data_IF_369716768498
#
_entry.id   IF_369716768498
#
_cell.length_a   1.000
_cell.length_b   1.000
_cell.length_c   1.000
_cell.angle_alpha   90.00
_cell.angle_beta   90.00
_cell.angle_gamma   90.00
#
_symmetry.space_group_name_H-M   'P 1'
#
loop_
_entity.id
_entity.type
_entity.pdbx_description
1 polymer ?
#
# COMPACT_ATOMS: atom_id res chain seq x y z
N UNK A 1 17.60 -14.95 -61.71
CA UNK A 1 18.45 -15.40 -61.19
C UNK A 1 19.54 -13.72 -61.10
N UNK A 2 19.17 -13.25 -59.72
CA UNK A 2 19.45 -13.09 -58.63
C UNK A 2 18.95 -12.06 -57.93
N UNK A 3 17.38 -12.50 -56.88
CA UNK A 3 17.01 -11.54 -55.70
C UNK A 3 18.41 -11.01 -54.99
N UNK A 4 18.63 -9.55 -54.65
CA UNK A 4 19.57 -9.46 -53.64
C UNK A 4 18.89 -8.33 -52.75
N UNK A 5 18.25 -8.94 -51.35
CA UNK A 5 17.71 -8.62 -50.36
C UNK A 5 18.66 -7.76 -49.65
N UNK A 6 17.77 -6.89 -49.72
CA UNK A 6 18.88 -5.64 -48.18
C UNK A 6 18.38 -6.42 -46.92
N UNK A 7 19.67 -6.14 -46.38
CA UNK A 7 19.27 -7.03 -44.67
C UNK A 7 18.43 -5.67 -43.75
N UNK A 8 17.34 -6.09 -42.93
CA UNK A 8 17.45 -5.31 -42.01
C UNK A 8 18.15 -5.46 -40.56
N UNK A 9 19.48 -4.49 -40.86
CA UNK A 9 20.07 -4.36 -39.69
C UNK A 9 19.95 -3.99 -38.53
N UNK A 10 19.46 -4.89 -37.15
CA UNK A 10 19.97 -5.02 -36.15
C UNK A 10 19.22 -4.04 -35.06
N UNK A 11 18.12 -4.35 -34.72
CA UNK A 11 17.64 -4.06 -33.35
C UNK A 11 18.50 -4.42 -32.35
N UNK A 12 18.18 -3.57 -31.11
CA UNK A 12 18.21 -3.92 -29.70
C UNK A 12 19.91 -2.89 -29.27
N UNK A 13 20.19 -2.01 -28.45
CA UNK A 13 20.61 -1.95 -27.29
C UNK A 13 20.26 -0.14 -26.47
N UNK A 14 18.61 0.14 -26.75
CA UNK A 14 19.02 1.52 -25.69
C UNK A 14 17.61 1.64 -25.09
N UNK A 15 17.13 0.39 -24.23
CA UNK A 15 16.26 0.34 -22.99
C UNK A 15 17.12 0.92 -22.21
N UNK A 16 17.77 2.15 -21.64
CA UNK A 16 18.60 2.48 -20.88
C UNK A 16 17.86 3.34 -19.84
N UNK A 17 16.60 2.21 -19.23
CA UNK A 17 15.53 2.76 -18.53
C UNK A 17 15.70 3.61 -17.37
N UNK A 18 15.48 4.76 -18.08
CA UNK A 18 15.56 6.20 -17.39
C UNK A 18 14.81 5.97 -15.92
N UNK A 19 15.48 6.80 -14.68
CA UNK A 19 15.07 6.80 -13.52
C UNK A 19 13.85 6.85 -13.31
N UNK A 20 13.28 5.49 -12.84
CA UNK A 20 11.45 6.13 -12.49
C UNK A 20 11.58 7.08 -11.43
N UNK A 21 10.48 7.77 -12.05
CA UNK A 21 10.26 8.52 -11.11
C UNK A 21 9.17 8.09 -9.91
N UNK A 22 9.82 8.45 -8.74
CA UNK A 22 9.40 8.11 -7.70
C UNK A 22 8.21 7.91 -7.36
N UNK A 23 7.42 7.02 -6.26
CA UNK A 23 5.54 7.67 -5.95
C UNK A 23 6.10 8.23 -4.69
N UNK A 24 4.83 8.94 -4.95
CA UNK A 24 4.65 10.51 -4.43
C UNK A 24 2.96 10.60 -3.94
N UNK A 25 2.54 11.20 -3.14
CA UNK A 25 1.22 11.04 -2.61
C UNK A 25 0.28 12.39 -3.65
N UNK A 26 -0.42 12.47 -4.41
CA UNK A 26 -0.74 13.70 -4.66
C UNK A 26 -1.52 14.64 -4.11
N UNK A 27 -1.29 15.76 -4.86
CA UNK A 27 -1.18 16.82 -3.99
C UNK A 27 -2.63 17.53 -3.46
N UNK A 28 -3.27 17.14 -4.05
CA UNK A 28 -4.73 17.61 -4.47
C UNK A 28 -6.17 16.82 -3.92
N UNK A 29 -5.73 15.99 -4.90
CA UNK A 29 -6.60 14.77 -4.60
C UNK A 29 -6.10 13.75 -2.84
N UNK A 30 -6.67 14.57 -1.59
CA UNK A 30 -6.54 14.11 -0.23
C UNK A 30 -7.93 14.24 0.55
N UNK A 31 -7.62 13.66 1.53
CA UNK A 31 -8.88 13.95 2.60
C UNK A 31 -8.63 14.87 3.32
N UNK A 32 -9.75 15.48 4.08
CA UNK A 32 -9.28 16.95 4.48
C UNK A 32 -9.01 17.09 6.06
N UNK A 33 -8.51 15.60 6.84
CA UNK A 33 -7.33 15.11 7.54
C UNK A 33 -5.98 15.13 7.36
N UNK A 34 -5.42 14.69 5.85
CA UNK A 34 -4.23 15.03 5.58
C UNK A 34 -3.79 16.26 5.36
N UNK A 35 -2.48 16.34 5.98
CA UNK A 35 -1.32 17.13 5.67
C UNK A 35 -0.25 16.34 4.94
N UNK A 36 0.15 16.61 4.01
CA UNK A 36 1.25 16.37 3.19
C UNK A 36 2.56 16.54 3.68
N UNK A 37 4.16 16.61 3.61
CA UNK A 37 5.13 17.13 3.58
C UNK A 37 5.10 17.85 2.30
N UNK A 38 6.38 18.64 2.35
CA UNK A 38 6.73 19.16 1.13
C UNK A 38 6.92 18.50 -0.21
N UNK A 39 7.78 17.58 -0.17
CA UNK A 39 8.04 16.68 -0.78
C UNK A 39 7.05 15.64 -1.41
N UNK A 40 6.05 15.81 -0.98
CA UNK A 40 4.27 14.58 -0.85
C UNK A 40 4.90 13.29 -0.65
N UNK A 41 5.92 13.19 -0.14
CA UNK A 41 6.20 11.67 -0.24
C UNK A 41 5.78 11.03 1.33
N UNK A 42 5.75 12.00 2.33
CA UNK A 42 4.94 11.66 3.53
C UNK A 42 3.29 12.38 3.75
N UNK A 43 2.20 11.36 4.40
CA UNK A 43 1.22 11.82 4.59
C UNK A 43 0.63 11.46 6.25
N UNK A 44 0.36 12.82 6.89
CA UNK A 44 0.01 12.47 8.24
C UNK A 44 -1.67 13.01 8.13
N UNK A 45 -1.99 12.64 9.06
CA UNK A 45 -3.54 12.66 9.67
C UNK A 45 -3.45 13.24 10.72
N UNK A 46 -3.77 14.75 10.83
CA UNK A 46 -4.31 15.82 11.54
C UNK A 46 -4.89 15.67 12.58
N UNK A 47 -5.92 15.36 12.68
CA UNK A 47 -7.38 14.88 13.84
C UNK A 47 -8.30 13.98 13.18
N UNK A 48 -9.04 13.69 14.30
CA UNK A 48 -10.49 12.61 14.13
C UNK A 48 -9.70 11.15 13.62
N UNK A 49 -10.41 10.33 13.55
CA UNK A 49 -10.05 9.24 12.82
C UNK A 49 -10.57 8.50 11.44
N UNK A 50 -11.11 9.72 10.50
CA UNK A 50 -11.53 9.41 9.17
C UNK A 50 -11.03 10.65 8.60
N UNK A 51 -11.25 10.64 7.26
CA UNK A 51 -10.71 11.51 6.09
C UNK A 51 -9.71 11.47 5.85
N UNK A 52 -8.86 10.58 6.06
CA UNK A 52 -7.12 10.43 5.75
C UNK A 52 -6.96 9.35 4.60
N UNK A 53 -7.53 9.73 3.58
CA UNK A 53 -7.75 9.30 1.68
C UNK A 53 -6.36 9.77 1.56
N UNK A 54 -5.41 9.06 0.37
CA UNK A 54 -5.00 9.91 -0.28
C UNK A 54 -4.73 8.56 -1.17
N UNK A 55 -4.13 9.63 -2.35
CA UNK A 55 -3.99 8.37 -3.59
C UNK A 55 -2.09 8.84 -4.03
N UNK A 56 -1.63 8.07 -4.84
CA UNK A 56 -0.78 8.34 -5.70
C UNK A 56 -0.54 8.99 -6.54
N UNK A 57 0.27 10.37 -7.31
CA UNK A 57 0.09 11.02 -8.12
C UNK A 57 0.38 11.16 -9.30
N UNK A 58 0.42 9.64 -9.64
CA UNK A 58 0.87 8.58 -11.02
C UNK A 58 0.08 7.40 -11.08
N UNK A 59 -0.05 6.77 -12.37
CA UNK A 59 -0.52 5.43 -12.28
C UNK A 59 1.08 4.81 -11.51
N UNK A 60 0.34 3.62 -11.10
CA UNK A 60 1.21 2.67 -10.72
C UNK A 60 1.54 1.79 -11.87
N UNK A 61 2.91 1.56 -11.89
CA UNK A 61 2.99 0.47 -13.28
C UNK A 61 2.94 -1.38 -12.79
N UNK A 62 2.69 -1.76 -13.94
CA UNK A 62 3.01 -3.41 -13.66
C UNK A 62 3.90 -3.48 -13.46
N UNK A 63 3.60 -4.69 -12.37
CA UNK A 63 4.88 -5.52 -11.78
C UNK A 63 5.20 -4.31 -10.84
N UNK A 64 5.26 -3.10 -10.52
CA UNK A 64 5.52 -1.85 -9.37
C UNK A 64 4.66 -2.67 -8.33
N UNK A 65 5.78 -2.32 -7.32
CA UNK A 65 5.16 -2.67 -5.99
C UNK A 65 4.74 -1.29 -4.75
N UNK A 66 4.32 -1.12 -4.47
CA UNK A 66 4.23 0.00 -3.52
C UNK A 66 4.28 0.28 -2.18
N UNK A 67 5.72 0.57 -1.79
CA UNK A 67 6.07 0.63 -0.76
C UNK A 67 5.66 1.81 0.07
N UNK A 68 5.63 1.70 1.34
CA UNK A 68 5.54 2.52 1.82
C UNK A 68 5.95 2.21 3.68
N UNK A 69 6.10 3.03 4.27
CA UNK A 69 7.02 2.78 6.14
C UNK A 69 5.82 3.45 6.99
N UNK A 70 5.26 3.05 7.37
CA UNK A 70 4.55 3.51 8.81
C UNK A 70 5.67 4.16 9.94
N UNK A 71 5.38 5.50 9.61
CA UNK A 71 6.23 6.50 10.49
C UNK A 71 5.45 6.78 12.15
N UNK A 72 3.96 6.69 12.51
CA UNK A 72 3.42 7.19 13.20
C UNK A 72 2.04 6.57 13.57
N UNK A 73 2.21 5.86 15.23
CA UNK A 73 0.99 5.34 15.29
C UNK A 73 0.13 6.30 16.72
N UNK A 74 -1.77 6.20 16.84
CA UNK A 74 -2.33 6.89 17.56
C UNK A 74 -3.04 5.78 18.25
N UNK A 75 -2.64 5.10 19.44
CA UNK A 75 -3.35 3.77 20.17
C UNK A 75 -5.09 4.32 20.66
N UNK A 76 -5.17 5.93 20.98
CA UNK A 76 -6.61 6.03 21.02
C UNK A 76 -7.76 5.55 19.97
N UNK A 77 -7.57 5.04 19.00
CA UNK A 77 -8.42 4.44 17.58
C UNK A 77 -7.73 3.57 18.02
N UNK A 78 -8.81 2.65 17.57
CA UNK A 78 -8.97 1.25 16.75
C UNK A 78 -9.02 1.09 15.45
N UNK A 79 -8.63 0.12 14.65
CA UNK A 79 -8.67 -0.05 13.21
C UNK A 79 -6.94 -0.16 12.83
N UNK A 80 -7.14 -0.49 11.32
CA UNK A 80 -5.92 -0.48 10.55
C UNK A 80 -5.66 0.21 9.25
N UNK A 81 -4.33 0.78 8.75
CA UNK A 81 -4.07 1.02 7.80
C UNK A 81 -4.78 0.30 6.73
N UNK A 82 -5.56 1.19 5.81
CA UNK A 82 -5.80 0.29 4.38
C UNK A 82 -5.32 0.68 3.25
N UNK A 83 -5.23 -0.20 2.66
CA UNK A 83 -4.54 0.25 1.14
C UNK A 83 -5.14 -0.87 -0.25
N UNK A 84 -4.97 -0.10 -0.98
CA UNK A 84 -5.42 -0.58 -2.55
C UNK A 84 -5.31 0.16 -3.70
N UNK A 85 -6.43 -0.26 -3.96
CA UNK A 85 -5.79 1.02 -6.20
C UNK A 85 -7.06 1.15 -6.51
N UNK A 86 -7.56 2.45 -7.50
CA UNK A 86 -8.42 3.29 -7.79
C UNK A 86 -7.68 2.93 -9.50
N UNK A 87 -8.93 3.36 -10.23
CA UNK A 87 -9.33 3.98 -11.49
C UNK A 87 -9.23 4.89 -11.46
N UNK A 88 -10.15 6.05 -10.66
CA UNK A 88 -9.89 7.12 -10.18
C UNK A 88 -8.87 7.95 -10.84
N UNK A 89 -8.51 8.40 -11.45
CA UNK A 89 -7.48 9.68 -12.27
C UNK A 89 -7.44 10.69 -10.68
N UNK A 90 -6.67 10.84 -10.30
CA UNK A 90 -6.54 11.93 -8.86
C UNK A 90 -6.21 12.76 -9.23
N UNK A 91 -6.08 13.50 -10.52
CA UNK A 91 -6.43 14.68 -11.17
C UNK A 91 -7.95 15.11 -11.21
N UNK A 92 -8.65 14.06 -11.40
CA UNK A 92 -10.49 14.19 -11.73
C UNK A 92 -10.67 14.28 -10.24
N UNK A 93 -10.40 13.81 -8.98
CA UNK A 93 -10.90 13.65 -8.14
C UNK A 93 -10.76 15.04 -7.18
N UNK A 94 -11.87 15.57 -6.85
CA UNK A 94 -12.30 16.61 -5.93
C UNK A 94 -11.72 16.14 -4.63
N UNK A 95 -11.29 16.78 -3.66
CA UNK A 95 -10.77 16.84 -2.58
C UNK A 95 -12.04 16.71 -1.25
N UNK A 96 -13.16 17.76 -1.81
CA UNK A 96 -14.41 17.78 -0.87
C UNK A 96 -15.38 16.74 -1.23
N UNK A 97 -15.41 16.59 -2.60
CA UNK A 97 -16.29 14.81 -3.21
C UNK A 97 -16.02 13.43 -2.45
N UNK A 98 -14.57 13.81 -1.28
CA UNK A 98 -13.83 12.16 -0.91
C UNK A 98 -15.17 11.86 0.20
N UNK A 99 -15.42 10.53 0.16
CA UNK A 99 -15.88 10.32 1.59
C UNK A 99 -14.67 10.09 2.53
N UNK A 100 -15.49 9.60 3.83
CA UNK A 100 -15.17 9.36 4.98
C UNK A 100 -13.58 8.56 5.04
N UNK A 101 -14.16 7.46 4.54
CA UNK A 101 -13.04 6.05 4.22
C UNK A 101 -13.22 5.65 2.91
N UNK A 102 -12.11 5.21 2.73
CA UNK A 102 -11.54 4.30 1.42
C UNK A 102 -12.63 2.84 1.67
N UNK A 103 -13.21 2.23 2.82
CA UNK A 103 -13.53 0.93 2.34
C UNK A 103 -14.71 1.30 4.27
N UNK A 104 -16.18 1.04 3.80
CA UNK A 104 -16.52 0.53 2.17
C UNK A 104 -17.03 1.76 1.20
N UNK A 105 -16.91 3.39 1.75
CA UNK A 105 -17.95 4.07 1.07
C UNK A 105 -16.92 4.27 -0.28
N UNK A 106 -15.24 4.48 -0.80
CA UNK A 106 -15.12 4.91 -1.88
C UNK A 106 -15.09 3.61 -2.74
N UNK A 107 -15.04 2.51 -2.32
CA UNK A 107 -15.45 1.59 -3.04
C UNK A 107 -16.73 0.90 -3.66
N UNK A 108 -17.78 1.27 -2.82
CA UNK A 108 -19.18 1.18 -3.38
C UNK A 108 -19.21 2.32 -4.01
N UNK A 109 -18.92 3.34 -4.26
CA UNK A 109 -19.01 4.36 -4.98
C UNK A 109 -18.43 4.95 -6.28
N UNK A 110 -16.98 3.85 -6.65
CA UNK A 110 -16.29 4.12 -7.81
C UNK A 110 -15.45 2.92 -8.02
N UNK A 111 -14.35 2.67 -8.83
CA UNK A 111 -13.85 1.82 -9.24
C UNK A 111 -12.43 1.57 -8.89
N UNK A 112 -12.88 1.19 -7.24
CA UNK A 112 -11.66 1.42 -6.08
C UNK A 112 -11.92 -0.20 -5.30
N UNK A 113 -10.63 -0.72 -5.32
CA UNK A 113 -10.52 -1.87 -4.89
C UNK A 113 -9.33 -1.78 -3.25
N UNK A 114 -9.91 -1.92 -1.99
CA UNK A 114 -9.07 -1.79 -0.73
C UNK A 114 -9.23 -2.90 0.08
N UNK A 115 -8.32 -3.06 1.04
CA UNK A 115 -8.79 -3.69 1.72
C UNK A 115 -8.00 -3.09 3.50
N UNK A 116 -8.20 -3.76 4.29
CA UNK A 116 -7.92 -3.35 5.77
C UNK A 116 -5.99 -4.23 5.79
N UNK A 117 -5.79 -3.71 6.27
CA UNK A 117 -4.20 -4.65 6.74
C UNK A 117 -4.68 -5.30 8.16
N UNK A 118 -4.56 -6.25 8.18
CA UNK A 118 -4.86 -7.58 9.30
C UNK A 118 -4.11 -6.28 10.64
N UNK A 119 -4.41 -6.88 11.44
CA UNK A 119 -4.01 -5.92 13.24
C UNK A 119 -2.38 -6.87 13.68
N UNK A 120 -1.59 -5.50 13.82
CA UNK A 120 -0.33 -5.73 14.31
C UNK A 120 0.55 -5.90 12.72
N UNK A 121 0.03 -5.94 11.51
CA UNK A 121 0.88 -5.56 10.34
C UNK A 121 1.40 -4.64 9.65
N UNK A 122 0.83 -3.32 10.77
CA UNK A 122 1.56 -2.16 10.08
C UNK A 122 2.19 -1.05 11.68
N UNK A 123 3.35 -1.89 11.87
CA UNK A 123 3.24 -0.84 13.25
C UNK A 123 4.24 0.12 13.20
N UNK A 124 4.84 1.06 13.77
CA UNK A 124 5.88 1.99 13.53
C UNK A 124 7.34 1.53 13.52
N UNK A 125 7.43 1.70 11.74
CA UNK A 125 8.75 1.67 11.27
C UNK A 125 8.60 0.26 10.62
N UNK A 126 7.48 -0.53 10.49
CA UNK A 126 7.15 -1.41 9.40
C UNK A 126 7.22 -0.53 8.07
N UNK A 127 7.87 -1.58 7.31
CA UNK A 127 7.60 -1.17 5.52
C UNK A 127 6.50 -2.26 5.25
N UNK A 128 5.73 -1.50 4.76
CA UNK A 128 4.18 -2.28 4.28
C UNK A 128 4.48 -2.43 2.74
N UNK A 129 4.36 -3.31 1.72
CA UNK A 129 4.53 -3.41 0.48
C UNK A 129 3.31 -3.90 0.15
N UNK A 130 2.41 -3.23 -1.25
CA UNK A 130 1.28 -4.00 -1.88
C UNK A 130 1.23 -3.73 -3.31
N UNK A 131 0.76 -4.69 -4.01
CA UNK A 131 0.53 -4.93 -5.26
C UNK A 131 -0.52 -5.73 -5.99
N UNK A 132 -1.04 -5.08 -7.41
CA UNK A 132 -1.88 -6.20 -7.80
C UNK A 132 -1.00 -7.01 -8.61
N UNK A 133 -1.39 -8.29 -8.67
CA UNK A 133 -0.95 -9.62 -10.08
C UNK A 133 -1.70 -9.53 -10.82
N UNK A 134 -0.80 -10.24 -12.02
CA UNK A 134 -1.93 -10.49 -13.26
C UNK A 134 -3.31 -10.95 -13.51
N UNK A 135 -3.63 -11.50 -12.26
CA UNK A 135 -5.08 -12.46 -12.29
C UNK A 135 -5.80 -11.20 -11.29
N UNK A 136 -5.27 -9.97 -11.29
CA UNK A 136 -6.65 -9.42 -10.42
C UNK A 136 -6.27 -9.25 -8.79
N UNK A 137 -5.44 -9.92 -8.41
CA UNK A 137 -4.89 -10.14 -6.59
C UNK A 137 -4.53 -9.39 -6.25
N UNK A 138 -4.87 -8.78 -5.35
CA UNK A 138 -3.96 -7.34 -4.54
C UNK A 138 -3.76 -8.14 -3.18
N UNK A 139 -2.45 -7.66 -3.24
CA UNK A 139 -1.31 -8.90 -2.16
C UNK A 139 -0.51 -7.22 -1.18
N UNK A 140 -0.67 -7.68 -0.22
CA UNK A 140 0.63 -6.71 0.38
C UNK A 140 1.68 -7.86 1.34
N UNK A 141 2.89 -7.49 1.71
CA UNK A 141 3.96 -7.78 2.63
C UNK A 141 4.54 -7.05 3.27
N UNK A 142 4.71 -7.55 4.24
CA UNK A 142 5.04 -6.75 5.44
C UNK A 142 6.57 -7.20 5.77
N UNK A 143 7.85 -6.05 6.11
CA UNK A 143 9.24 -6.29 5.92
C UNK A 143 9.31 -7.50 5.10
N UNK A 144 9.83 -8.44 6.19
CA UNK A 144 10.39 -9.70 4.90
C UNK A 144 9.18 -11.02 5.99
N UNK A 145 7.90 -10.57 6.21
CA UNK A 145 6.94 -11.52 6.14
C UNK A 145 6.37 -12.62 5.14
N UNK A 146 5.14 -12.89 6.00
CA UNK A 146 4.30 -13.58 4.67
C UNK A 146 3.42 -12.70 3.93
N UNK A 147 3.53 -13.84 2.75
CA UNK A 147 2.77 -12.45 1.63
C UNK A 147 0.89 -12.92 2.07
N UNK A 148 0.68 -11.80 2.04
CA UNK A 148 -1.08 -11.59 2.58
C UNK A 148 -1.73 -11.12 1.14
N UNK A 149 -2.72 -12.50 0.70
CA UNK A 149 -3.75 -11.72 0.02
C UNK A 149 -4.86 -11.30 0.55
N UNK A 150 -4.90 -9.70 0.09
CA UNK A 150 -6.04 -9.17 0.90
C UNK A 150 -7.34 -8.89 0.10
N UNK A 151 -7.07 -8.93 -0.94
CA UNK A 151 -8.82 -9.03 -2.11
C UNK A 151 -8.43 -9.79 -3.23
N UNK A 152 -9.39 -10.03 -4.34
CA UNK A 152 -9.22 -10.52 -5.40
C UNK A 152 -10.62 -9.74 -6.02
N UNK A 153 -9.99 -9.59 -7.63
CA UNK A 153 -11.23 -9.06 -8.85
C UNK A 153 -10.65 -7.86 -9.02
N UNK A 154 -9.35 -7.24 -9.08
CA UNK A 154 -8.87 -5.99 -9.16
C UNK A 154 -8.49 -6.14 -10.79
N UNK A 155 -9.07 -5.03 -11.68
CA UNK A 155 -9.08 -5.36 -12.86
C UNK A 155 -7.54 -5.16 -13.26
N UNK A 156 -7.18 -6.15 -14.02
CA UNK A 156 -5.77 -6.37 -14.63
C UNK A 156 -5.51 -5.40 -15.77
N UNK A 157 -6.49 -4.79 -16.67
CA UNK A 157 -6.08 -3.78 -17.81
C UNK A 157 -5.90 -1.95 -17.21
N UNK A 158 -5.60 -1.28 -17.98
CA UNK A 158 -5.59 -0.33 -17.57
C UNK A 158 -4.78 0.62 -16.76
N UNK A 159 -4.75 1.60 -16.45
CA UNK A 159 -4.00 2.39 -15.36
C UNK A 159 -4.49 2.20 -14.31
N UNK A 160 -3.91 2.05 -12.95
CA UNK A 160 -4.00 2.12 -11.48
C UNK A 160 -3.35 2.83 -10.95
N UNK A 161 -4.24 3.70 -9.56
CA UNK A 161 -3.79 4.34 -8.50
C UNK A 161 -3.28 4.02 -7.77
N UNK A 162 -2.68 3.86 -6.88
CA UNK A 162 -2.22 3.34 -5.36
C UNK A 162 -3.46 4.27 -4.36
N UNK A 163 -4.25 3.74 -4.00
CA UNK A 163 -5.30 4.13 -2.47
C UNK A 163 -4.83 4.08 -1.52
N UNK A 164 -4.77 5.00 -0.66
CA UNK A 164 -4.39 4.36 0.77
C UNK A 164 -5.36 5.05 1.68
N UNK A 165 -6.28 5.14 2.98
CA UNK A 165 -6.37 5.20 4.03
C UNK A 165 -5.53 5.34 5.29
N UNK A 166 -5.36 6.89 5.77
CA UNK A 166 -4.53 6.92 7.48
C UNK A 166 -5.12 6.88 7.97
N UNK A 167 -6.15 5.69 8.64
CA UNK A 167 -6.65 5.05 9.68
C UNK A 167 -6.92 4.61 10.50
N UNK A 168 -7.48 4.65 11.60
CA UNK A 168 -7.02 4.00 12.66
C UNK A 168 -5.84 4.20 13.55
N UNK A 169 -5.19 3.45 13.93
CA UNK A 169 -4.45 3.48 14.74
C UNK A 169 -3.17 4.07 13.88
N UNK A 170 -3.04 3.70 12.52
CA UNK A 170 -1.65 4.25 11.68
C UNK A 170 -2.31 6.00 11.91
N UNK A 171 -1.20 6.87 12.04
CA UNK A 171 -1.41 8.35 11.84
C UNK A 171 -0.61 9.06 10.92
N UNK A 172 0.66 8.61 10.35
CA UNK A 172 1.59 8.88 9.42
C UNK A 172 2.14 7.73 8.77
N UNK A 173 2.06 7.70 7.17
CA UNK A 173 3.01 6.93 6.76
C UNK A 173 3.87 7.91 5.73
N UNK A 174 5.27 7.21 4.79
CA UNK A 174 5.76 7.58 3.66
C UNK A 174 6.19 6.89 2.67
N UNK A 175 5.72 7.09 1.37
CA UNK A 175 5.69 6.31 0.65
C UNK A 175 7.32 6.29 0.13
N UNK A 176 7.54 5.20 -0.12
CA UNK A 176 9.34 4.92 -0.04
C UNK A 176 9.19 4.80 -1.61
N UNK A 177 10.14 5.59 -2.09
CA UNK A 177 10.72 5.48 -4.33
C UNK A 177 11.44 4.08 -4.00
N UNK A 178 11.08 3.88 -4.99
CA UNK A 178 12.31 2.76 -5.90
C UNK A 178 13.58 3.45 -5.37
N UNK A 179 14.07 3.07 -4.03
CA UNK A 179 15.09 2.51 -3.55
C UNK A 179 15.88 1.28 -4.78
N UNK A 180 16.81 1.86 -5.67
CA UNK A 180 17.59 1.06 -6.66
C UNK A 180 18.04 0.22 -5.86
N UNK A 181 17.61 -1.54 -6.10
CA UNK A 181 18.28 -2.16 -5.58
C UNK A 181 19.53 -2.42 -6.04
N UNK A 182 20.59 -1.98 -5.16
CA UNK A 182 21.64 -1.58 -5.41
C UNK A 182 22.65 -2.09 -4.05
N UNK A 183 23.24 -2.88 -4.25
CA UNK A 183 24.65 -3.13 -3.49
C UNK A 183 24.30 -3.45 -2.03
N UNK A 184 23.73 -3.97 -1.01
CA UNK A 184 24.05 -4.85 -0.05
C UNK A 184 24.20 -6.35 -0.06
N UNK A 185 24.73 -7.38 -1.33
CA UNK A 185 25.02 -8.75 -1.45
C UNK A 185 26.34 -8.07 -0.64
N UNK A 186 26.51 -8.50 0.15
CA UNK A 186 27.28 -8.41 1.21
C UNK A 186 28.05 -9.72 1.11
N UNK A 187 29.12 -10.53 0.39
CA UNK A 187 29.70 -11.64 0.76
C UNK A 187 29.18 -12.69 1.68
N UNK A 188 28.07 -13.42 1.68
CA UNK A 188 28.51 -14.85 2.60
C UNK A 188 29.70 -15.52 2.56
N UNK A 189 30.42 -15.67 3.04
CA UNK A 189 31.59 -16.39 2.93
C UNK A 189 31.32 -17.76 3.44
N UNK A 190 31.68 -18.64 2.44
CA UNK A 190 31.16 -20.21 2.75
C UNK A 190 32.54 -20.43 4.25
N UNK A 191 31.08 -21.13 5.05
CA UNK A 191 32.07 -21.38 6.59
C UNK A 191 30.88 -22.26 7.06
N UNK A 192 31.65 -23.66 6.40
CA UNK A 192 31.08 -25.20 7.27
C UNK A 192 31.31 -24.68 8.42
N UNK A 193 30.24 -24.99 9.17
CA UNK A 193 30.05 -25.51 10.44
C UNK A 193 29.03 -26.98 10.83
N UNK A 194 28.96 -28.02 11.07
CA UNK A 194 28.04 -28.70 11.33
C UNK A 194 27.23 -28.73 12.59
N UNK A 195 26.21 -28.51 13.12
CA UNK A 195 25.83 -28.94 14.20
C UNK A 195 24.13 -29.28 14.26
N UNK A 196 23.85 -29.92 14.06
CA UNK A 196 22.23 -30.68 13.99
C UNK A 196 21.63 -30.09 15.11
N UNK A 197 20.47 -29.55 15.19
CA UNK A 197 19.64 -28.94 16.15
C UNK A 197 18.36 -29.92 16.26
N UNK A 198 18.18 -30.75 17.07
CA UNK A 198 16.50 -31.68 17.07
C UNK A 198 15.37 -30.72 16.94
N UNK A 199 14.41 -31.67 16.05
CA UNK A 199 13.14 -31.05 16.04
C UNK A 199 12.50 -31.49 16.81
N UNK A 200 11.33 -30.76 17.14
CA UNK A 200 10.00 -30.95 17.99
C UNK A 200 8.66 -31.18 16.94
N UNK A 201 7.79 -32.03 16.71
CA UNK A 201 6.90 -32.31 15.62
C UNK A 201 6.13 -31.08 16.11
N UNK A 202 5.48 -30.57 15.32
CA UNK A 202 4.36 -29.41 14.82
C UNK A 202 3.46 -30.16 14.43
N UNK A 203 2.67 -30.52 15.12
CA UNK A 203 1.34 -31.18 15.50
C UNK A 203 -0.02 -30.29 13.99
N UNK A 204 -0.51 -30.70 13.29
CA UNK A 204 -1.06 -30.14 11.64
C UNK A 204 -2.65 -29.38 12.54
N UNK A 205 -2.72 -27.90 12.61
CA UNK A 205 -3.91 -27.10 12.80
C UNK A 205 -3.80 -26.08 11.41
N UNK A 206 -4.48 -26.87 9.92
CA UNK A 206 -4.85 -25.67 9.48
C UNK A 206 -5.48 -24.60 10.16
N UNK A 207 -4.96 -23.59 9.70
CA UNK A 207 -5.61 -22.26 10.25
C UNK A 207 -6.46 -21.90 9.18
N UNK A 208 -7.53 -22.23 8.88
CA UNK A 208 -9.06 -21.38 7.97
C UNK A 208 -9.04 -19.70 8.72
N UNK A 209 -8.30 -19.30 8.06
CA UNK A 209 -8.92 -17.89 8.34
C UNK A 209 -10.54 -17.53 7.54
N UNK A 210 -11.52 -17.56 8.55
CA UNK A 210 -13.14 -16.84 7.86
C UNK A 210 -12.71 -15.11 8.33
N UNK A 211 -12.56 -14.39 7.21
CA UNK A 211 -12.79 -12.93 7.64
C UNK A 211 -14.56 -12.70 8.02
N UNK A 212 -14.52 -13.04 9.45
CA UNK A 212 -15.65 -11.90 9.69
C UNK A 212 -15.66 -10.71 9.80
N UNK A 213 -16.46 -9.87 8.77
CA UNK A 213 -17.00 -8.80 9.09
C UNK A 213 -17.26 -8.68 10.08
N UNK A 214 -16.06 -7.86 11.05
CA UNK A 214 -16.50 -7.72 12.78
C UNK A 214 -17.30 -6.12 12.78
N UNK A 215 -18.43 -6.29 12.78
CA UNK A 215 -19.34 -5.13 13.40
C UNK A 215 -18.32 -4.54 14.61
N UNK A 216 -17.67 -3.70 14.53
CA UNK A 216 -16.93 -2.39 16.19
C UNK A 216 -18.58 -2.04 16.01
N UNK A 217 -18.68 -2.19 17.55
CA UNK A 217 -19.61 -0.39 17.96
C UNK A 217 -19.06 0.40 17.71
N UNK A 218 -19.44 1.18 17.01
CA UNK A 218 -19.26 2.71 17.38
C UNK A 218 -19.17 3.46 18.70
N UNK A 219 -18.16 3.66 19.29
CA UNK A 219 -17.72 4.08 20.62
C UNK A 219 -18.45 5.23 20.61
N UNK A 220 -19.25 5.64 20.92
CA UNK A 220 -19.94 7.17 20.90
C UNK A 220 -18.84 7.83 22.01
N UNK A 221 -17.98 8.83 21.52
CA UNK A 221 -17.08 9.99 21.98
C UNK A 221 -18.59 11.04 22.46
N UNK A 222 -19.09 10.92 23.47
CA UNK A 222 -19.62 11.53 24.57
C UNK A 222 -18.90 12.97 24.88
N UNK A 223 -19.59 14.09 23.72
CA UNK A 223 -18.91 15.58 24.09
C UNK A 223 -19.71 15.80 25.79
N UNK A 224 -18.46 16.29 26.36
CA UNK A 224 -19.02 16.50 27.86
C UNK A 224 -19.31 18.11 27.49
N UNK A 225 -20.61 18.33 28.06
CA UNK A 225 -21.33 19.40 27.94
C UNK A 225 -20.42 19.64 29.75
N UNK A 226 -20.13 20.90 29.28
CA UNK A 226 -19.09 21.70 30.52
C UNK A 226 -20.18 22.51 31.17
N UNK A 227 -20.48 22.69 32.05
CA UNK A 227 -21.25 23.34 33.01
C UNK A 227 -20.32 24.29 33.62
N UNK A 228 -20.72 26.10 32.92
CA UNK A 228 -19.87 26.82 34.24
C UNK A 228 -21.17 27.43 34.66
N UNK A 229 -21.31 27.78 36.13
CA UNK A 229 -21.99 28.31 37.15
C UNK A 229 -22.35 29.54 37.38
#
# INVERSE_FOLDING_TARGET
>A
MVCSCQPPGLAALEDAKAPREALRFHAEAKGAQVRLDKRGCTAHRLATFHDGIVFSQRPVRRDERVALRVLREEHSWCGGLRVGFTRLDPALVSAPSLPPFVCPDLEEQSPTWAAVLPEGCALVGDVVRFWVDRRGRLFAKVNAGCRLLLREGVPAGGPLWAVMDVYGTTKAIELLGEATVGTLQGRWGDGVSSGTPHHPRATGRRFTFSYSISRCPVLAVKMGTGDIR
#
